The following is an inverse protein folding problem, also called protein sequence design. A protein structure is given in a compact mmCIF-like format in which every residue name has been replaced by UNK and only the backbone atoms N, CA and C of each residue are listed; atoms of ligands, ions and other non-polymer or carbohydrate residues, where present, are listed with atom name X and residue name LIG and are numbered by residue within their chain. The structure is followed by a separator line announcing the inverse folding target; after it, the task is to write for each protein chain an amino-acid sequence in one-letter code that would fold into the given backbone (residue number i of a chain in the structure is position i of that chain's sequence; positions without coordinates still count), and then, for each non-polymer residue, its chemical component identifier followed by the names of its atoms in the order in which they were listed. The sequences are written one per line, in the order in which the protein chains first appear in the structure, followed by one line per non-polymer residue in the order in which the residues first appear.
data_IF_989970062172
#
_entry.id   IF_989970062172
#
_cell.length_a   1.000
_cell.length_b   1.000
_cell.length_c   1.000
_cell.angle_alpha   90.00
_cell.angle_beta   90.00
_cell.angle_gamma   90.00
#
_symmetry.space_group_name_H-M   'P 1'
#
loop_
_entity.id
_entity.type
_entity.pdbx_description
1 polymer ?
#
# COMPACT_ATOMS: atom_id res chain seq x y z
N UNK A 1 17.71 -0.95 9.68
CA UNK A 1 17.46 -1.34 11.11
C UNK A 1 16.45 -2.20 11.99
N UNK A 2 15.05 -2.01 11.74
CA UNK A 2 14.33 -2.79 12.57
C UNK A 2 14.56 -4.14 12.13
N UNK A 3 14.88 -4.54 11.06
CA UNK A 3 14.92 -5.47 9.85
C UNK A 3 16.20 -5.97 10.48
N UNK A 4 17.48 -5.37 11.17
CA UNK A 4 18.84 -6.52 11.22
C UNK A 4 18.71 -7.54 12.46
N UNK A 5 19.43 -8.16 13.31
CA UNK A 5 19.15 -9.07 14.07
C UNK A 5 19.27 -8.03 15.30
N UNK A 6 20.22 -7.09 15.13
CA UNK A 6 20.01 -5.86 16.32
C UNK A 6 18.59 -5.03 17.38
N UNK A 7 18.47 -4.65 15.75
CA UNK A 7 16.67 -4.45 15.27
C UNK A 7 15.41 -5.02 16.16
N UNK A 8 15.59 -6.24 15.61
CA UNK A 8 14.91 -7.47 15.86
C UNK A 8 15.13 -7.76 17.49
N UNK A 9 16.17 -8.24 17.93
CA UNK A 9 16.81 -8.25 19.71
C UNK A 9 15.95 -7.06 20.29
N UNK A 10 16.14 -5.77 20.33
CA UNK A 10 15.14 -5.04 20.83
C UNK A 10 13.86 -5.20 21.08
N UNK A 11 13.04 -5.58 19.73
CA UNK A 11 12.19 -5.47 19.59
C UNK A 11 11.28 -6.41 20.57
N UNK A 12 12.03 -7.94 20.26
CA UNK A 12 11.74 -9.09 21.27
C UNK A 12 12.01 -8.82 22.57
N UNK A 13 12.77 -8.01 23.05
CA UNK A 13 12.93 -7.70 24.42
C UNK A 13 11.76 -6.57 24.87
N UNK A 14 11.51 -5.74 24.44
CA UNK A 14 9.89 -5.38 24.63
C UNK A 14 9.12 -6.20 24.64
N UNK A 15 8.91 -7.25 23.64
CA UNK A 15 7.89 -7.79 23.51
C UNK A 15 6.75 -7.12 21.95
N UNK A 16 7.69 -6.71 21.15
CA UNK A 16 7.00 -5.63 20.26
C UNK A 16 7.04 -6.17 19.07
N UNK A 17 5.99 -6.64 18.24
CA UNK A 17 6.42 -6.52 16.23
C UNK A 17 7.25 -5.65 15.72
N UNK A 18 8.30 -6.29 15.02
CA UNK A 18 8.92 -4.98 14.21
C UNK A 18 7.88 -3.57 13.13
N UNK A 19 6.93 -4.67 12.78
CA UNK A 19 6.02 -4.12 11.95
C UNK A 19 5.58 -2.42 12.72
N UNK A 20 4.93 -3.27 13.76
CA UNK A 20 4.50 -2.18 15.16
C UNK A 20 4.94 -0.99 15.15
N UNK A 21 6.66 -1.48 15.72
CA UNK A 21 7.61 -0.50 15.85
C UNK A 21 7.40 0.51 14.81
N UNK A 22 7.86 -0.18 13.49
CA UNK A 22 7.86 0.74 12.15
C UNK A 22 6.62 1.68 12.09
N UNK A 23 5.52 1.11 12.01
CA UNK A 23 4.10 2.06 12.04
C UNK A 23 3.90 3.46 12.95
N UNK A 24 4.37 3.13 14.22
CA UNK A 24 4.75 4.03 15.18
C UNK A 24 5.77 5.03 15.22
N UNK A 25 6.75 4.84 14.54
CA UNK A 25 7.91 5.33 14.01
C UNK A 25 7.32 6.67 12.78
N UNK A 26 6.58 6.16 11.82
CA UNK A 26 6.21 6.46 10.83
C UNK A 26 5.34 7.43 11.01
N UNK A 27 3.90 7.21 11.77
CA UNK A 27 3.25 8.02 12.34
C UNK A 27 3.75 9.06 13.52
N UNK A 28 4.99 8.77 14.17
CA UNK A 28 5.53 10.04 15.02
C UNK A 28 6.59 10.52 14.00
N UNK A 29 7.01 10.05 12.53
CA UNK A 29 7.76 10.97 11.74
C UNK A 29 6.92 12.35 11.30
N UNK A 30 5.98 11.83 11.13
CA UNK A 30 4.00 12.65 10.72
C UNK A 30 4.28 13.92 11.09
N UNK A 31 4.39 13.99 12.77
CA UNK A 31 4.24 14.69 13.64
C UNK A 31 5.27 15.29 13.60
N UNK A 32 6.95 15.25 13.32
CA UNK A 32 7.83 16.06 13.49
C UNK A 32 7.99 17.44 13.10
N UNK A 33 8.66 18.03 13.28
CA UNK A 33 8.79 19.36 12.34
C UNK A 33 9.94 19.11 11.22
N UNK A 34 9.24 19.04 9.94
CA UNK A 34 9.66 18.60 8.81
C UNK A 34 11.31 18.65 8.26
N UNK A 35 12.14 20.30 9.00
CA UNK A 35 13.15 20.24 8.68
C UNK A 35 14.09 19.54 9.99
N UNK A 36 14.02 19.84 10.95
CA UNK A 36 14.41 19.15 11.89
C UNK A 36 14.22 17.72 12.99
N UNK A 37 13.35 16.77 12.49
CA UNK A 37 12.55 15.71 12.95
C UNK A 37 12.25 15.96 14.56
N UNK A 38 12.42 17.59 15.01
CA UNK A 38 11.72 17.53 16.36
C UNK A 38 10.88 17.87 16.56
N UNK A 39 10.30 18.28 17.81
CA UNK A 39 8.47 18.51 18.30
C UNK A 39 7.73 17.56 17.98
N UNK A 40 7.66 15.90 18.06
CA UNK A 40 7.05 15.26 18.46
C UNK A 40 5.97 15.38 19.71
N UNK A 41 4.83 16.37 19.39
CA UNK A 41 3.95 16.27 20.75
C UNK A 41 3.06 15.82 20.57
N UNK A 42 2.80 14.51 19.80
CA UNK A 42 1.55 14.23 19.41
C UNK A 42 1.33 13.23 21.13
N UNK A 43 -0.21 13.00 21.45
CA UNK A 43 -0.17 12.20 22.53
C UNK A 43 -0.53 10.82 22.45
N UNK A 44 -0.04 10.04 23.29
CA UNK A 44 0.69 8.68 23.34
C UNK A 44 -0.66 8.07 22.60
N UNK A 45 -2.07 8.50 23.26
CA UNK A 45 -3.50 7.92 22.60
C UNK A 45 -3.65 8.55 20.72
N UNK A 46 -3.56 9.31 20.59
CA UNK A 46 -3.13 10.28 18.89
C UNK A 46 -2.32 8.93 18.13
N UNK A 47 -1.37 8.89 18.43
CA UNK A 47 -0.25 8.18 17.95
C UNK A 47 -0.59 6.49 17.71
N UNK A 48 -1.20 5.75 19.00
CA UNK A 48 -2.08 4.81 19.29
C UNK A 48 -2.84 4.66 17.88
N UNK A 49 -3.82 5.68 17.81
CA UNK A 49 -5.15 5.45 17.05
C UNK A 49 -4.76 5.36 15.50
N UNK A 50 -3.61 6.74 15.34
CA UNK A 50 -3.09 6.99 14.09
C UNK A 50 -2.50 5.77 13.31
N UNK A 51 -1.54 5.06 14.30
CA UNK A 51 -0.88 3.68 14.13
C UNK A 51 -1.61 2.56 13.76
N UNK A 52 -2.74 2.14 13.85
CA UNK A 52 -3.80 1.30 14.20
C UNK A 52 -3.26 0.21 15.58
N UNK A 53 -2.65 1.20 16.31
CA UNK A 53 -2.07 -0.12 17.76
C UNK A 53 -2.50 0.47 18.85
N UNK A 54 -2.70 -0.53 20.01
CA UNK A 54 -2.68 0.04 21.58
C UNK A 54 -1.98 0.82 21.78
N UNK A 55 -2.03 1.67 23.07
CA UNK A 55 -1.38 2.36 23.55
C UNK A 55 -0.47 1.96 24.36
N UNK A 56 -0.25 0.93 24.83
CA UNK A 56 0.79 0.04 25.13
C UNK A 56 2.00 -0.56 24.49
N UNK A 57 1.31 -0.64 22.94
CA UNK A 57 2.19 -1.14 21.77
C UNK A 57 3.29 0.56 21.55
N UNK A 58 2.03 1.43 21.67
CA UNK A 58 3.55 2.96 21.35
C UNK A 58 4.20 2.77 22.64
N UNK A 59 3.88 2.85 23.75
CA UNK A 59 5.31 2.64 25.18
C UNK A 59 6.20 1.93 24.72
N UNK A 60 5.89 0.69 24.40
CA UNK A 60 6.92 -0.63 24.25
C UNK A 60 7.66 0.35 22.90
N UNK A 61 6.78 0.29 22.19
CA UNK A 61 7.64 0.70 20.86
C UNK A 61 8.60 2.17 20.85
N UNK A 62 7.88 2.82 21.44
CA UNK A 62 9.16 4.24 22.02
C UNK A 62 10.04 4.00 22.86
N UNK A 63 9.99 2.94 23.80
CA UNK A 63 11.02 2.04 23.92
C UNK A 63 12.06 1.19 23.08
N UNK A 64 11.31 0.90 22.44
CA UNK A 64 12.82 0.39 21.73
C UNK A 64 13.18 1.22 20.87
N UNK A 65 12.52 2.74 20.13
CA UNK A 65 13.22 3.55 19.28
C UNK A 65 13.88 4.20 20.12
N UNK A 66 14.04 4.58 21.33
CA UNK A 66 14.88 5.23 22.83
C UNK A 66 15.77 4.39 22.83
N UNK A 67 16.31 2.79 22.53
CA UNK A 67 17.69 2.04 22.72
C UNK A 67 18.06 1.89 21.28
N UNK A 68 17.53 1.78 20.34
CA UNK A 68 18.12 1.79 19.21
C UNK A 68 18.81 3.42 19.04
N UNK A 69 18.52 4.58 19.47
CA UNK A 69 18.92 5.57 19.32
C UNK A 69 18.72 6.44 18.34
N UNK A 70 17.29 6.14 18.07
CA UNK A 70 16.47 6.85 16.45
C UNK A 70 15.35 7.47 17.09
N UNK A 71 14.69 7.77 18.20
CA UNK A 71 14.00 8.77 18.89
C UNK A 71 14.59 8.91 20.42
N UNK A 72 14.40 9.90 20.71
CA UNK A 72 14.65 10.41 21.84
C UNK A 72 13.90 11.14 22.85
N UNK A 73 13.53 11.41 23.95
CA UNK A 73 11.75 12.11 24.91
C UNK A 73 12.99 13.07 25.02
N UNK A 74 12.59 14.37 24.99
CA UNK A 74 13.24 15.84 25.07
C UNK A 74 12.75 16.19 26.60
N UNK A 75 10.77 15.87 26.71
CA UNK A 75 10.69 16.23 27.76
C UNK A 75 9.47 15.52 28.26
N UNK A 76 9.51 14.86 29.50
CA UNK A 76 8.55 14.33 29.86
C UNK A 76 7.18 14.67 29.75
N UNK A 77 6.23 14.24 29.24
CA UNK A 77 4.34 14.29 29.48
C UNK A 77 4.12 14.30 31.36
N UNK A 78 3.78 15.50 31.67
CA UNK A 78 2.92 15.89 32.98
C UNK A 78 1.65 16.69 33.21
N UNK A 79 1.18 16.21 34.28
CA UNK A 79 0.00 16.92 34.44
C UNK A 79 0.59 18.47 34.40
N UNK A 80 -0.35 19.32 33.84
CA UNK A 80 -0.70 20.81 34.06
C UNK A 80 -0.85 21.44 35.05
N UNK A 81 -0.12 22.18 35.24
CA UNK A 81 -0.64 23.33 36.94
C UNK A 81 -1.87 23.60 35.87
N UNK A 82 -2.92 24.44 37.15
CA UNK A 82 -4.21 25.41 36.53
C UNK A 82 -4.03 26.09 35.61
N UNK A 83 -2.59 27.34 36.22
CA UNK A 83 -2.58 28.01 35.16
C UNK A 83 -1.87 27.73 33.77
N UNK A 84 -1.08 26.99 33.38
CA UNK A 84 -0.08 26.07 32.05
C UNK A 84 -1.66 25.85 31.35
N UNK A 85 -2.79 24.66 32.30
CA UNK A 85 -4.14 24.49 31.69
C UNK A 85 -5.17 25.59 31.15
N UNK A 86 -5.41 26.78 31.83
CA UNK A 86 -5.98 28.01 31.48
C UNK A 86 -5.26 28.52 30.30
N UNK A 87 -3.66 28.37 30.08
CA UNK A 87 -2.81 28.91 29.15
C UNK A 87 -3.55 27.93 27.95
N UNK A 88 -3.14 26.66 27.89
CA UNK A 88 -3.19 26.22 26.81
C UNK A 88 -4.94 26.43 26.42
N UNK A 89 -6.10 25.94 27.41
CA UNK A 89 -7.42 26.04 26.76
C UNK A 89 -7.84 27.54 26.05
N UNK A 90 -6.86 28.00 26.70
CA UNK A 90 -7.45 29.86 26.18
C UNK A 90 -6.74 29.71 24.77
N UNK A 91 -5.63 28.87 24.46
CA UNK A 91 -4.97 29.13 23.18
C UNK A 91 -5.82 28.29 21.86
N UNK A 92 -5.70 27.34 22.09
CA UNK A 92 -6.08 26.20 21.44
C UNK A 92 -8.15 25.79 21.45
N UNK A 93 -8.61 26.26 22.57
CA UNK A 93 -9.87 26.26 22.93
C UNK A 93 -10.28 24.67 23.19
N UNK A 94 -9.52 23.92 24.16
CA UNK A 94 -9.87 22.86 24.26
C UNK A 94 -9.48 22.38 25.79
N UNK A 95 -9.96 21.59 26.13
CA UNK A 95 -9.59 21.42 28.02
C UNK A 95 -8.47 20.43 27.28
N UNK A 96 -6.87 20.81 28.09
CA UNK A 96 -5.92 20.55 28.66
C UNK A 96 -5.44 20.13 30.18
N UNK A 97 -5.65 19.27 30.35
CA UNK A 97 -5.27 18.68 31.56
C UNK A 97 -3.48 17.59 31.42
N UNK A 98 -3.09 17.64 30.51
CA UNK A 98 -1.73 16.86 30.15
C UNK A 98 -0.87 17.56 29.20
N UNK A 99 0.34 17.64 29.03
CA UNK A 99 1.52 17.68 28.87
C UNK A 99 1.62 16.80 27.92
N UNK A 100 1.57 16.24 26.52
CA UNK A 100 2.08 14.56 25.88
C UNK A 100 3.70 15.21 25.70
N UNK A 101 4.31 14.29 26.27
CA UNK A 101 5.74 13.78 26.17
C UNK A 101 6.77 14.47 24.45
N UNK A 102 7.44 14.95 24.74
CA UNK A 102 8.10 15.71 23.53
C UNK A 102 9.29 15.10 23.39
N UNK A 103 8.60 14.29 22.25
CA UNK A 103 9.86 13.13 20.70
C UNK A 103 10.74 14.36 19.93
N UNK A 104 12.35 13.67 20.26
CA UNK A 104 13.11 14.49 18.86
C UNK A 104 13.30 12.91 18.13
N UNK A 105 13.03 13.04 16.77
CA UNK A 105 13.55 11.92 15.76
C UNK A 105 14.94 12.39 15.91
N UNK A 106 15.85 10.99 15.95
CA UNK A 106 17.31 11.29 15.86
C UNK A 106 17.80 10.38 14.22
N UNK A 107 18.78 10.64 13.48
CA UNK A 107 19.45 9.81 12.65
C UNK A 107 20.97 9.58 13.34
N UNK A 108 21.03 7.97 13.84
CA UNK A 108 22.85 7.61 14.23
C UNK A 108 23.24 8.20 13.43
N UNK A 109 24.51 8.33 13.52
CA UNK A 109 25.82 8.34 12.27
C UNK A 109 25.95 7.25 11.36
N UNK A 110 25.58 6.00 12.17
CA UNK A 110 26.26 4.78 11.54
C UNK A 110 25.01 4.99 10.29
N UNK A 111 23.93 4.87 10.78
CA UNK A 111 22.56 5.39 9.70
C UNK A 111 22.77 6.25 8.42
N UNK A 112 23.10 7.78 8.95
CA UNK A 112 22.85 8.31 7.96
C UNK A 112 24.36 7.77 7.06
N UNK A 113 25.44 7.38 7.61
CA UNK A 113 26.74 7.19 7.06
C UNK A 113 25.95 5.89 5.87
N UNK A 114 25.60 5.30 6.15
CA UNK A 114 24.99 4.01 5.67
C UNK A 114 23.73 4.46 4.58
N UNK A 115 22.98 5.34 4.50
CA UNK A 115 22.28 5.63 3.65
C UNK A 115 22.91 6.87 2.54
N UNK A 116 23.66 6.90 2.63
CA UNK A 116 24.42 8.11 2.09
C UNK A 116 25.15 7.30 0.90
N UNK A 117 25.78 5.78 1.79
CA UNK A 117 26.66 5.62 1.14
C UNK A 117 25.28 4.39 -0.09
N UNK A 118 24.43 4.17 0.20
CA UNK A 118 23.12 3.52 -0.35
C UNK A 118 22.74 4.28 -1.49
N UNK A 119 22.24 5.60 -1.29
CA UNK A 119 22.12 6.54 -2.23
C UNK A 119 22.80 6.91 -3.47
N UNK A 120 24.13 7.21 -2.68
CA UNK A 120 25.60 7.05 -3.94
C UNK A 120 25.62 5.78 -4.79
N UNK A 121 25.34 4.38 -4.07
CA UNK A 121 24.87 3.43 -5.11
C UNK A 121 24.03 3.20 -5.80
N UNK A 122 22.76 3.95 -5.15
CA UNK A 122 21.54 4.22 -6.07
C UNK A 122 21.87 4.93 -7.60
N UNK A 123 22.56 6.38 -7.29
CA UNK A 123 23.01 7.04 -7.73
C UNK A 123 23.89 6.55 -9.03
N UNK A 124 24.88 6.03 -8.59
CA UNK A 124 26.19 5.53 -9.65
C UNK A 124 25.00 3.98 -10.48
N UNK A 125 23.96 3.54 -9.95
CA UNK A 125 22.99 2.49 -10.60
C UNK A 125 22.65 3.24 -11.91
N UNK A 126 21.85 4.36 -11.47
CA UNK A 126 20.89 5.55 -12.42
C UNK A 126 21.81 5.53 -13.54
N UNK A 127 22.82 6.23 -13.67
CA UNK A 127 23.64 6.68 -14.26
C UNK A 127 24.55 5.65 -14.90
N UNK A 128 24.43 4.07 -14.85
CA UNK A 128 24.67 3.11 -15.34
C UNK A 128 23.93 2.67 -16.40
N UNK A 129 22.49 3.11 -16.04
CA UNK A 129 21.54 3.07 -16.98
C UNK A 129 20.98 3.43 -18.14
N UNK A 130 21.89 5.05 -18.00
CA UNK A 130 21.26 5.90 -18.93
C UNK A 130 22.17 5.69 -20.41
N UNK A 131 23.19 4.94 -20.38
CA UNK A 131 24.24 4.81 -21.44
C UNK A 131 23.75 3.34 -22.61
N UNK A 132 22.48 2.42 -21.95
CA UNK A 132 22.28 0.93 -22.19
C UNK A 132 20.82 1.80 -22.94
N UNK A 133 20.29 2.94 -22.96
CA UNK A 133 19.20 3.11 -23.84
C UNK A 133 19.72 3.09 -25.42
N UNK A 134 20.29 1.98 -26.33
CA UNK A 134 20.57 1.22 -27.49
C UNK A 134 18.60 1.35 -27.76
N UNK A 135 18.77 2.33 -28.97
CA UNK A 135 17.14 1.73 -29.27
C UNK A 135 17.35 0.93 -29.76
N UNK A 136 15.74 0.50 -29.64
CA UNK A 136 14.80 -0.46 -30.01
C UNK A 136 13.73 0.05 -29.79
N UNK A 137 13.88 0.92 -31.43
CA UNK A 137 12.99 1.56 -32.16
C UNK A 137 13.14 1.86 -33.82
N UNK A 138 12.87 0.99 -34.64
CA UNK A 138 13.56 1.84 -36.25
C UNK A 138 12.66 2.61 -36.72
N UNK A 139 12.89 3.71 -36.47
CA UNK A 139 11.70 4.91 -37.32
C UNK A 139 12.79 5.30 -38.53
N UNK A 140 12.84 4.84 -39.79
CA UNK A 140 13.06 6.04 -40.73
C UNK A 140 13.48 7.23 -40.28
N UNK A 141 15.13 7.47 -40.67
CA UNK A 141 15.72 8.73 -40.96
C UNK A 141 16.11 8.69 -42.38
N UNK A 142 14.98 9.34 -43.11
CA UNK A 142 15.05 9.49 -44.44
C UNK A 142 16.76 10.41 -44.58
N UNK A 143 17.58 9.74 -45.41
CA UNK A 143 18.52 10.14 -46.26
C UNK A 143 18.12 9.68 -47.74
N UNK A 144 17.70 9.85 -48.34
CA UNK A 144 18.31 11.11 -49.43
C UNK A 144 19.13 9.90 -51.13
N UNK A 145 18.52 9.94 -51.73
CA UNK A 145 19.12 9.54 -53.16
C UNK A 145 20.63 9.72 -53.68
N UNK A 146 21.16 8.77 -54.05
CA UNK A 146 22.87 9.07 -54.15
C UNK A 146 23.41 8.13 -53.50
N UNK A 147 23.76 7.22 -53.36
CA UNK A 147 25.00 6.04 -53.63
C UNK A 147 24.69 4.32 -54.40
N UNK A 148 24.75 3.67 -55.62
CA UNK A 148 24.79 2.81 -55.53
C UNK A 148 25.80 1.71 -55.66
N UNK A 149 25.94 0.66 -54.36
CA UNK A 149 26.60 -0.42 -54.74
C UNK A 149 25.77 -2.00 -54.38
N UNK A 150 25.42 -2.48 -55.67
CA UNK A 150 25.81 -4.20 -55.22
C UNK A 150 26.18 -4.85 -54.22
N UNK A 151 25.09 -5.59 -53.75
CA UNK A 151 25.52 -6.89 -53.23
C UNK A 151 25.00 -7.93 -52.76
N UNK A 152 24.51 -8.85 -54.21
CA UNK A 152 23.89 -9.93 -54.38
C UNK A 152 24.32 -10.83 -53.17
N UNK A 153 23.49 -11.43 -52.59
CA UNK A 153 23.35 -13.18 -52.03
C UNK A 153 21.94 -13.34 -52.43
N UNK A 154 21.67 -14.28 -53.24
CA UNK A 154 20.40 -15.57 -53.37
C UNK A 154 21.11 -16.09 -52.40
N UNK A 155 19.62 -17.32 -52.22
CA UNK A 155 20.01 -18.66 -51.73
C UNK A 155 18.97 -18.22 -50.50
N UNK A 156 17.79 -18.80 -50.09
CA UNK A 156 17.12 -20.02 -50.41
C UNK A 156 16.00 -19.96 -50.50
N UNK A 157 15.27 -20.19 -51.75
CA UNK A 157 14.11 -20.24 -52.04
C UNK A 157 13.15 -21.70 -52.21
N UNK A 158 12.69 -22.47 -50.66
CA UNK A 158 11.84 -23.06 -50.55
C UNK A 158 10.73 -23.46 -49.71
N UNK A 159 10.38 -21.90 -48.93
CA UNK A 159 9.03 -22.09 -48.72
C UNK A 159 8.01 -20.96 -49.22
N UNK A 160 7.88 -20.86 -50.43
CA UNK A 160 7.40 -19.81 -51.04
C UNK A 160 5.99 -20.78 -52.35
N UNK A 161 6.32 -22.30 -52.13
CA UNK A 161 5.49 -22.93 -52.78
C UNK A 161 4.68 -23.56 -51.65
N UNK A 162 3.52 -23.33 -51.44
CA UNK A 162 2.36 -23.97 -50.45
C UNK A 162 1.15 -23.81 -51.27
N UNK A 163 0.49 -25.09 -51.50
CA UNK A 163 -0.27 -25.06 -52.50
C UNK A 163 -1.88 -24.60 -52.36
N UNK A 164 -1.83 -24.11 -51.18
CA UNK A 164 -2.82 -22.87 -50.67
C UNK A 164 -3.35 -21.90 -51.57
N UNK A 165 -2.22 -20.90 -51.92
CA UNK A 165 -2.26 -19.80 -52.67
C UNK A 165 -2.80 -20.16 -54.30
N UNK A 166 -2.84 -21.43 -54.94
CA UNK A 166 -3.04 -21.87 -55.61
C UNK A 166 -4.62 -22.11 -56.13
N UNK A 167 -5.29 -22.22 -55.08
CA UNK A 167 -6.56 -22.34 -55.00
C UNK A 167 -7.82 -21.62 -54.97
N UNK A 168 -6.75 -19.98 -54.52
CA UNK A 168 -7.17 -18.63 -54.66
C UNK A 168 -7.28 -18.02 -55.79
N UNK A 169 -6.82 -18.79 -56.51
CA UNK A 169 -6.78 -18.03 -58.15
C UNK A 169 -7.89 -18.87 -59.06
N UNK A 170 -8.33 -20.02 -58.89
CA UNK A 170 -9.41 -20.90 -59.44
C UNK A 170 -10.66 -20.96 -58.84
N UNK A 171 -10.88 -19.79 -58.20
CA UNK A 171 -12.75 -19.39 -57.53
C UNK A 171 -13.29 -20.78 -57.00
N UNK A 172 -12.42 -21.56 -56.64
CA UNK A 172 -13.27 -22.50 -55.63
C UNK A 172 -13.79 -22.19 -53.98
N UNK A 173 -14.99 -21.43 -54.14
CA UNK A 173 -14.98 -21.18 -52.50
C UNK A 173 -15.44 -22.81 -52.13
N UNK A 174 -14.42 -22.59 -50.74
CA UNK A 174 -14.85 -23.60 -49.46
C UNK A 174 -16.61 -23.19 -49.19
N UNK A 175 -16.85 -24.40 -49.19
CA UNK A 175 -18.61 -24.21 -48.84
C UNK A 175 -18.76 -24.91 -47.18
N UNK A 176 -18.18 -24.00 -46.74
CA UNK A 176 -18.48 -23.71 -45.28
C UNK A 176 -18.70 -22.22 -44.77
N UNK A 177 -19.78 -22.30 -44.23
CA UNK A 177 -20.22 -20.90 -43.43
C UNK A 177 -19.23 -20.27 -42.97
N UNK A 178 -18.86 -19.06 -43.36
CA UNK A 178 -17.77 -18.46 -42.39
C UNK A 178 -18.07 -17.58 -41.22
N UNK A 179 -18.24 -18.85 -40.22
CA UNK A 179 -18.27 -17.89 -38.95
C UNK A 179 -17.84 -16.65 -38.87
N UNK A 180 -18.33 -15.87 -38.27
CA UNK A 180 -17.61 -14.15 -37.79
C UNK A 180 -16.43 -14.14 -37.46
N UNK A 181 -15.51 -13.66 -37.69
CA UNK A 181 -14.29 -12.96 -36.56
C UNK A 181 -14.19 -13.07 -35.26
N UNK A 182 -13.61 -13.87 -34.73
CA UNK A 182 -14.29 -13.91 -32.60
C UNK A 182 -14.07 -12.46 -32.22
N UNK A 183 -14.74 -11.48 -31.78
CA UNK A 183 -14.86 -10.07 -31.35
C UNK A 183 -13.30 -10.38 -30.38
N UNK A 184 -12.59 -9.53 -30.40
CA UNK A 184 -11.83 -9.13 -29.43
C UNK A 184 -12.00 -9.25 -27.64
N UNK A 185 -11.72 -10.56 -26.73
CA UNK A 185 -12.04 -10.46 -25.54
C UNK A 185 -11.89 -8.96 -24.67
N UNK A 186 -12.45 -8.88 -24.00
CA UNK A 186 -12.56 -7.45 -22.69
C UNK A 186 -11.37 -8.06 -22.10
N UNK A 187 -10.76 -6.92 -21.99
CA UNK A 187 -9.19 -6.70 -21.36
C UNK A 187 -9.46 -7.03 -20.00
N UNK A 188 -9.92 -6.89 -19.03
CA UNK A 188 -10.53 -6.88 -17.88
C UNK A 188 -10.29 -8.48 -17.77
N UNK A 189 -11.51 -9.08 -18.57
CA UNK A 189 -11.57 -10.81 -18.83
C UNK A 189 -10.14 -11.66 -18.77
N UNK A 190 -9.13 -10.93 -20.02
CA UNK A 190 -7.77 -11.24 -20.08
C UNK A 190 -6.63 -11.25 -18.61
N UNK A 191 -7.01 -9.96 -18.14
CA UNK A 191 -6.27 -9.53 -16.93
C UNK A 191 -6.59 -10.63 -15.75
N UNK A 192 -8.34 -10.72 -15.20
CA UNK A 192 -8.53 -11.36 -14.79
C UNK A 192 -7.80 -13.00 -14.72
N UNK A 193 -7.89 -13.50 -15.57
CA UNK A 193 -7.12 -14.90 -16.26
C UNK A 193 -6.11 -15.17 -15.92
N UNK A 194 -5.84 -14.12 -16.36
CA UNK A 194 -4.04 -14.04 -16.48
C UNK A 194 -3.54 -13.71 -15.00
N UNK A 195 -4.25 -13.15 -13.76
CA UNK A 195 -3.92 -12.99 -12.88
C UNK A 195 -4.52 -14.21 -11.75
N UNK A 196 -5.31 -14.79 -12.37
CA UNK A 196 -5.67 -16.72 -11.87
C UNK A 196 -4.42 -17.24 -11.84
N UNK A 197 -3.81 -17.44 -13.12
CA UNK A 197 -3.09 -18.35 -13.32
C UNK A 197 -2.00 -18.08 -12.37
N UNK A 198 -1.53 -16.86 -12.12
CA UNK A 198 -0.58 -16.52 -11.07
C UNK A 198 -0.60 -16.96 -10.04
N UNK A 199 -1.98 -17.27 -9.47
CA UNK A 199 -2.34 -17.57 -8.01
C UNK A 199 -2.43 -18.53 -7.89
N UNK A 200 -2.84 -19.17 -8.80
CA UNK A 200 -3.33 -21.04 -9.15
C UNK A 200 -2.43 -21.48 -9.84
N UNK A 201 -0.95 -21.84 -9.78
CA UNK A 201 -0.34 -22.41 -11.15
C UNK A 201 -0.81 -23.73 -11.64
N UNK A 202 -1.54 -24.42 -10.54
CA UNK A 202 -1.95 -25.71 -11.35
C UNK A 202 -2.97 -25.41 -12.16
N UNK A 203 -3.31 -24.55 -12.84
CA UNK A 203 -4.01 -24.16 -14.28
C UNK A 203 -2.89 -24.14 -15.48
N UNK A 204 -1.32 -23.26 -14.82
CA UNK A 204 -0.87 -23.31 -16.37
C UNK A 204 -0.43 -24.09 -17.06
N UNK A 205 -0.64 -25.70 -16.70
CA UNK A 205 -0.89 -26.47 -18.22
C UNK A 205 -1.96 -26.40 -19.12
N UNK A 206 -3.19 -25.28 -18.28
CA UNK A 206 -4.22 -25.46 -19.53
C UNK A 206 -3.97 -24.88 -21.10
N UNK A 207 -2.81 -24.61 -21.25
CA UNK A 207 -2.43 -23.81 -22.36
C UNK A 207 -2.96 -22.45 -22.50
N UNK A 208 -3.63 -22.14 -23.52
CA UNK A 208 -3.92 -20.38 -23.88
C UNK A 208 -4.92 -20.16 -22.80
N UNK A 209 -4.56 -18.57 -22.64
CA UNK A 209 -5.14 -17.89 -21.56
C UNK A 209 -6.72 -17.72 -21.65
N UNK A 210 -6.98 -18.17 -23.25
CA UNK A 210 -8.18 -17.96 -23.58
C UNK A 210 -9.39 -18.99 -23.66
N UNK A 211 -8.53 -20.27 -23.55
CA UNK A 211 -9.60 -21.16 -22.47
C UNK A 211 -10.05 -21.06 -21.28
N UNK A 212 -9.16 -20.26 -19.74
CA UNK A 212 -9.35 -19.60 -18.91
C UNK A 212 -10.78 -18.80 -19.21
N UNK A 213 -10.12 -17.66 -19.89
CA UNK A 213 -11.24 -16.85 -20.18
C UNK A 213 -12.72 -17.47 -20.40
N UNK A 214 -12.33 -18.19 -21.07
CA UNK A 214 -14.03 -18.60 -21.96
C UNK A 214 -14.86 -19.36 -20.50
N UNK A 215 -13.72 -20.50 -19.52
CA UNK A 215 -14.25 -20.88 -18.30
C UNK A 215 -14.68 -20.22 -17.19
N UNK A 216 -14.28 -19.02 -17.81
CA UNK A 216 -14.87 -17.93 -16.32
C UNK A 216 -16.39 -17.21 -16.76
N UNK A 217 -15.96 -17.17 -18.65
CA UNK A 217 -17.12 -16.08 -19.08
C UNK A 217 -18.26 -17.69 -18.83
N UNK A 218 -18.41 -18.88 -19.24
CA UNK A 218 -18.92 -19.64 -18.57
C UNK A 218 -19.81 -20.17 -17.43
N UNK A 219 -19.12 -19.65 -16.39
CA UNK A 219 -19.52 -19.95 -14.65
C UNK A 219 -20.46 -18.32 -14.53
N UNK A 220 -20.26 -17.16 -15.42
CA UNK A 220 -20.90 -15.93 -14.97
C UNK A 220 -20.14 -15.09 -14.43
N UNK A 221 -18.98 -15.61 -14.11
CA UNK A 221 -18.27 -14.37 -13.39
C UNK A 221 -17.85 -13.06 -13.66
N UNK A 222 -18.31 -12.07 -12.87
CA UNK A 222 -18.33 -10.65 -13.42
C UNK A 222 -16.56 -10.53 -13.56
N UNK A 223 -15.49 -10.21 -14.53
CA UNK A 223 -14.84 -9.82 -14.43
C UNK A 223 -14.04 -8.27 -13.48
N UNK A 224 -14.90 -7.94 -13.54
CA UNK A 224 -15.07 -6.03 -12.92
C UNK A 224 -15.18 -6.42 -11.33
N UNK A 225 -15.88 -6.98 -10.77
CA UNK A 225 -15.96 -8.03 -9.33
C UNK A 225 -15.11 -9.01 -8.75
N UNK A 226 -14.49 -9.68 -9.84
CA UNK A 226 -13.95 -10.72 -8.87
C UNK A 226 -12.80 -10.45 -9.82
N UNK A 227 -11.26 -10.63 -9.16
CA UNK A 227 -9.94 -10.22 -9.43
C UNK A 227 -9.98 -11.67 -9.38
N UNK A 228 -8.90 -12.15 -10.30
CA UNK A 228 -7.88 -13.50 -10.45
C UNK A 228 -7.48 -14.15 -9.17
N UNK A 229 -6.93 -12.81 -8.48
CA UNK A 229 -6.53 -13.35 -6.94
C UNK A 229 -7.73 -13.79 -6.23
N UNK A 230 -8.50 -12.92 -6.42
CA UNK A 230 -9.81 -13.38 -5.18
C UNK A 230 -10.40 -14.75 -6.10
N UNK A 231 -11.08 -15.52 -7.15
CA UNK A 231 -10.85 -16.64 -7.36
C UNK A 231 -10.10 -17.23 -6.87
N UNK A 232 -9.19 -17.49 -7.40
CA UNK A 232 -8.18 -18.34 -6.54
C UNK A 232 -8.07 -18.83 -4.72
N UNK A 233 -8.38 -17.33 -4.34
CA UNK A 233 -8.72 -17.50 -3.04
C UNK A 233 -9.90 -18.35 -2.68
N UNK A 234 -10.84 -18.04 -3.23
CA UNK A 234 -12.45 -18.79 -3.14
C UNK A 234 -11.77 -20.45 -3.35
N UNK A 235 -11.22 -20.47 -4.78
CA UNK A 235 -10.98 -21.73 -4.67
C UNK A 235 -10.18 -22.31 -3.88
N UNK A 236 -9.47 -21.79 -3.38
CA UNK A 236 -8.22 -22.32 -2.33
C UNK A 236 -9.37 -22.45 -0.69
N UNK A 237 -10.20 -21.58 -0.58
CA UNK A 237 -10.99 -21.56 0.43
C UNK A 237 -12.35 -22.97 0.37
N UNK A 238 -12.85 -22.94 -1.04
CA UNK A 238 -13.90 -24.02 -0.84
C UNK A 238 -12.92 -25.62 -0.72
N UNK A 239 -11.46 -25.57 -2.04
CA UNK A 239 -10.85 -26.75 -1.16
C UNK A 239 -10.56 -27.27 0.12
N UNK A 240 -10.24 -26.22 1.37
CA UNK A 240 -10.04 -26.38 2.61
C UNK A 240 -11.39 -26.96 3.13
N UNK A 241 -12.34 -26.05 3.00
CA UNK A 241 -13.40 -26.53 3.66
C UNK A 241 -14.13 -27.76 3.37
N UNK A 242 -13.80 -28.57 1.85
CA UNK A 242 -13.83 -29.60 1.91
C UNK A 242 -12.83 -30.94 2.25
N UNK A 243 -11.98 -30.05 2.79
CA UNK A 243 -10.98 -30.97 3.52
C UNK A 243 -10.03 -31.62 2.16
N UNK A 244 -10.21 -31.37 1.20
CA UNK A 244 -9.55 -31.56 0.02
C UNK A 244 -7.70 -30.80 0.03
N UNK A 245 -6.74 -31.57 -0.47
CA UNK A 245 -5.14 -30.85 -0.92
C UNK A 245 -5.49 -30.58 -2.04
N UNK A 246 -4.92 -29.27 -2.27
CA UNK A 246 -4.84 -29.24 -4.12
C UNK A 246 -3.78 -30.25 -4.69
N UNK A 247 -4.54 -30.51 -5.85
CA UNK A 247 -3.92 -31.94 -7.14
C UNK A 247 -1.97 -30.77 -7.10
N UNK A 248 -1.50 -31.89 -7.12
CA UNK A 248 0.22 -31.46 -7.60
C UNK A 248 -0.12 -31.44 -9.72
N UNK A 249 -0.65 -32.25 -10.20
CA UNK A 249 -0.57 -32.39 -11.59
C UNK A 249 -2.43 -32.90 -11.97
N UNK A 250 -2.84 -31.69 -12.73
CA UNK A 250 -4.15 -32.12 -13.44
C UNK A 250 -4.00 -32.61 -14.93
N UNK A 251 -4.29 -33.62 -15.32
CA UNK A 251 -4.54 -33.94 -17.09
C UNK A 251 -5.39 -33.09 -17.59
N UNK A 252 -6.84 -32.77 -17.06
CA UNK A 252 -7.57 -31.90 -17.92
C UNK A 252 -7.43 -30.77 -16.78
N UNK A 253 -7.07 -29.74 -17.02
CA UNK A 253 -6.92 -28.24 -16.54
C UNK A 253 -8.39 -27.56 -16.27
N UNK A 254 -8.80 -27.18 -17.55
CA UNK A 254 -9.40 -26.37 -18.21
C UNK A 254 -11.24 -27.17 -17.66
N UNK A 255 -11.17 -28.35 -17.76
CA UNK A 255 -12.24 -29.00 -17.37
C UNK A 255 -12.44 -29.43 -15.78
N UNK A 256 -11.41 -29.77 -14.89
CA UNK A 256 -11.37 -29.22 -13.35
C UNK A 256 -11.52 -27.88 -13.18
N UNK A 257 -11.00 -26.51 -13.63
CA UNK A 257 -11.70 -25.31 -13.43
C UNK A 257 -12.61 -25.42 -13.56
N UNK A 258 -13.58 -25.32 -14.93
CA UNK A 258 -15.24 -25.32 -15.00
C UNK A 258 -15.74 -26.00 -13.89
N UNK A 259 -15.49 -27.31 -13.54
CA UNK A 259 -16.09 -28.35 -12.63
C UNK A 259 -16.50 -27.04 -11.35
N UNK A 260 -14.87 -26.61 -10.94
CA UNK A 260 -14.75 -26.05 -9.38
C UNK A 260 -15.71 -24.68 -9.59
N UNK A 261 -15.27 -24.08 -10.60
CA UNK A 261 -16.16 -22.58 -10.43
C UNK A 261 -17.75 -23.29 -10.68
N UNK A 262 -17.95 -24.16 -11.12
CA UNK A 262 -20.05 -24.50 -11.03
C UNK A 262 -20.71 -24.83 -9.85
N UNK A 263 -19.11 -25.16 -8.81
CA UNK A 263 -19.76 -25.38 -7.77
C UNK A 263 -19.49 -24.23 -6.29
N UNK A 264 -19.09 -23.21 -7.15
CA UNK A 264 -18.97 -22.06 -5.68
C UNK A 264 -19.84 -21.13 -5.97
N UNK A 265 -20.78 -20.61 -5.30
CA UNK A 265 -21.28 -19.28 -5.28
C UNK A 265 -20.71 -18.11 -5.10
N UNK A 266 -20.82 -17.51 -6.70
CA UNK A 266 -19.96 -16.13 -6.98
C UNK A 266 -20.99 -15.33 -7.13
N UNK A 267 -22.18 -15.40 -6.54
CA UNK A 267 -23.19 -13.96 -6.14
C UNK A 267 -23.13 -13.33 -4.53
N UNK A 268 -21.93 -13.74 -4.06
CA UNK A 268 -21.72 -13.28 -2.94
C UNK A 268 -20.53 -12.21 -3.27
N UNK A 269 -20.30 -11.38 -2.15
CA UNK A 269 -19.24 -10.17 -2.44
C UNK A 269 -17.54 -11.03 -2.35
N UNK A 270 -16.95 -9.93 -3.42
CA UNK A 270 -15.45 -10.91 -3.42
C UNK A 270 -14.80 -10.40 -2.45
N UNK A 271 -13.67 -10.99 -1.94
CA UNK A 271 -12.85 -11.18 -0.79
C UNK A 271 -12.28 -9.36 -0.82
N UNK A 272 -11.81 -9.00 -1.89
CA UNK A 272 -11.65 -7.03 -2.46
C UNK A 272 -12.58 -6.56 -1.67
N UNK A 273 -14.07 -6.70 -2.26
CA UNK A 273 -14.82 -5.78 -1.64
C UNK A 273 -15.62 -5.73 -0.07
N UNK A 274 -15.72 -7.16 0.09
CA UNK A 274 -15.61 -7.26 1.58
C UNK A 274 -14.04 -6.23 2.49
N UNK A 275 -13.05 -6.52 2.06
CA UNK A 275 -11.64 -5.72 2.61
C UNK A 275 -12.04 -4.24 2.40
N UNK A 276 -12.28 -3.90 1.07
CA UNK A 276 -13.08 -2.17 0.83
C UNK A 276 -13.68 -1.63 1.90
N UNK A 277 -14.96 -2.82 1.80
CA UNK A 277 -16.13 -2.37 2.75
C UNK A 277 -15.34 -2.35 4.09
N UNK A 278 -14.91 -3.05 4.92
CA UNK A 278 -14.48 -3.13 6.00
C UNK A 278 -13.38 -2.05 6.74
N UNK A 279 -12.64 -2.06 5.12
CA UNK A 279 -11.88 -0.17 5.29
C UNK A 279 -12.36 0.64 5.20
N UNK A 280 -13.72 1.03 4.55
CA UNK A 280 -14.36 2.29 4.85
C UNK A 280 -14.86 2.22 5.71
N UNK A 281 -15.95 0.82 6.38
CA UNK A 281 -16.56 1.13 7.82
C UNK A 281 -15.66 1.59 8.94
N UNK A 282 -14.16 1.11 9.11
CA UNK A 282 -12.99 1.55 9.69
C UNK A 282 -13.03 3.10 9.33
N UNK A 283 -12.53 3.84 7.99
CA UNK A 283 -12.57 5.35 8.51
C UNK A 283 -13.78 6.06 8.26
N UNK A 284 -14.99 5.39 8.39
CA UNK A 284 -15.87 6.14 8.60
C UNK A 284 -16.54 6.22 10.48
N UNK A 285 -15.82 4.70 11.07
CA UNK A 285 -15.39 4.98 12.78
C UNK A 285 -14.84 5.85 13.46
N UNK A 286 -13.46 6.06 12.48
CA UNK A 286 -12.71 7.10 12.80
C UNK A 286 -13.01 8.58 12.95
N UNK A 287 -13.51 8.82 11.68
CA UNK A 287 -14.38 10.66 11.21
C UNK A 287 -15.60 10.54 12.39
N UNK A 288 -16.24 9.65 12.88
CA UNK A 288 -17.38 9.35 13.51
C UNK A 288 -16.65 10.08 14.81
N UNK A 289 -15.71 9.41 15.60
CA UNK A 289 -14.80 9.53 16.54
C UNK A 289 -14.67 10.88 16.88
N UNK A 290 -13.70 11.21 15.83
CA UNK A 290 -12.68 12.46 15.59
C UNK A 290 -14.27 13.89 16.06
N UNK A 291 -15.04 13.50 14.80
CA UNK A 291 -16.49 14.35 15.01
C UNK A 291 -16.59 14.62 16.69
N UNK A 292 -17.16 13.45 17.15
CA UNK A 292 -17.95 13.75 18.59
C UNK A 292 -16.96 14.21 19.44
N UNK A 293 -15.66 13.93 19.47
CA UNK A 293 -14.66 14.92 20.07
C UNK A 293 -14.44 15.99 19.56
N UNK A 294 -14.55 16.19 18.07
CA UNK A 294 -14.38 17.93 18.36
C UNK A 294 -15.82 18.82 18.88
N UNK A 295 -17.23 18.05 18.58
CA UNK A 295 -18.49 18.95 18.96
C UNK A 295 -17.94 19.20 20.74
N UNK A 296 -17.84 17.95 21.28
CA UNK A 296 -17.40 17.97 22.65
C UNK A 296 -16.58 18.70 23.48
N UNK A 297 -15.39 18.95 22.52
CA UNK A 297 -14.55 19.87 22.52
C UNK A 297 -14.85 21.38 22.37
N UNK A 298 -15.58 21.60 21.20
CA UNK A 298 -16.56 22.93 20.70
C UNK A 298 -17.23 23.45 21.91
N UNK A 299 -18.02 22.73 22.36
CA UNK A 299 -19.39 23.14 23.47
C UNK A 299 -18.12 23.38 24.47
N UNK A 300 -17.45 22.90 24.96
CA UNK A 300 -16.63 23.40 26.24
C UNK A 300 -15.55 24.44 25.68
N UNK A 301 -15.35 25.00 24.53
CA UNK A 301 -13.96 26.10 24.13
C UNK A 301 -15.34 26.91 23.71
N UNK A 302 -16.08 27.30 23.93
CA UNK A 302 -16.96 28.56 24.01
C UNK A 302 -16.03 29.51 23.88
N UNK A 303 -16.37 30.44 23.60
CA UNK A 303 -15.90 32.29 23.49
C UNK A 303 -15.52 32.62 25.10
N UNK A 304 -16.38 32.42 25.94
CA UNK A 304 -17.12 32.59 27.29
C UNK A 304 -15.69 31.75 27.97
N UNK A 305 -15.86 30.64 27.45
CA UNK A 305 -14.93 29.84 28.64
C UNK A 305 -13.57 30.04 28.55
N UNK A 306 -13.00 30.40 27.01
CA UNK A 306 -11.82 31.12 27.15
C UNK A 306 -11.86 32.11 27.42
N UNK A 307 -12.89 33.37 27.47
CA UNK A 307 -12.50 34.57 28.40
C UNK A 307 -11.96 34.46 30.07
N UNK A 308 -13.26 33.14 30.43
CA UNK A 308 -13.21 33.15 31.86
C UNK A 308 -11.73 31.87 31.97
N UNK A 309 -11.26 31.61 31.01
CA UNK A 309 -9.54 30.66 31.32
C UNK A 309 -8.65 31.87 30.92
N UNK A 310 -8.71 33.15 30.38
CA UNK A 310 -7.56 34.18 30.40
C UNK A 310 -7.93 34.90 31.78
N UNK A 311 -9.35 35.35 32.21
CA UNK A 311 -9.39 36.33 33.81
C UNK A 311 -8.57 35.13 34.76
N UNK A 312 -8.54 33.85 34.61
CA UNK A 312 -8.32 33.15 35.75
C UNK A 312 -6.91 33.14 35.63
N UNK A 313 -6.16 33.26 34.73
CA UNK A 313 -4.74 33.41 34.33
C UNK A 313 -3.97 34.27 34.61
N UNK A 314 -4.77 35.66 34.45
CA UNK A 314 -3.91 36.85 34.50
C UNK A 314 -4.21 36.94 36.59
N UNK A 315 -5.38 36.76 37.13
CA UNK A 315 -5.50 36.53 38.40
C UNK A 315 -4.12 35.75 38.73
N UNK A 316 -4.06 34.47 38.54
CA UNK A 316 -2.88 33.93 38.98
C UNK A 316 -1.58 34.81 39.01
N UNK A 317 -1.34 35.45 38.14
CA UNK A 317 0.00 35.71 37.18
C UNK A 317 -0.10 37.38 38.35
N UNK A 318 -1.04 37.94 38.46
CA UNK A 318 -1.25 38.95 39.53
C UNK A 318 -0.82 38.70 40.88
N UNK A 319 -1.41 37.31 41.40
CA UNK A 319 -0.93 37.05 43.05
C UNK A 319 0.40 36.70 43.33
N UNK A 320 1.07 36.72 42.03
CA UNK A 320 2.73 36.04 41.86
C UNK A 320 3.33 37.36 42.31
N UNK A 321 2.90 38.39 41.08
CA UNK A 321 3.37 39.75 41.37
C UNK A 321 3.17 40.24 42.54
N UNK A 322 2.46 40.04 43.40
CA UNK A 322 2.10 40.73 44.44
C UNK A 322 2.51 39.95 45.59
N UNK A 323 2.76 38.80 45.67
CA UNK A 323 3.81 38.15 46.06
C UNK A 323 5.02 37.93 46.55
N UNK A 324 5.42 38.48 45.22
CA UNK A 324 7.07 38.85 45.08
C UNK A 324 7.39 40.10 45.24
N UNK A 325 6.81 41.11 45.33
CA UNK A 325 6.75 42.54 45.98
C UNK A 325 6.58 43.04 47.71
N UNK A 326 5.95 42.03 47.69
CA UNK A 326 6.20 42.03 49.21
C UNK A 326 7.04 41.33 50.29
N UNK A 327 8.42 40.27 49.61
CA UNK A 327 9.42 39.79 50.02
C UNK A 327 10.70 40.74 49.57
#
# INVERSE_FOLDING_TARGET
MLNSPTGRGVCRWFKVSTEFVFAVAVTMASFAERSTGRRVCASRETIAHRSGVSVSVVKRARRALHTLSVAREMVRGRYLRAEESHAAESHHGRIQRRAASVWALTSPKSLVVAAQVATKKLAKKVRRSKDDALASYPQLRSRGPLSPSRGYKLLSLVRELSPMRARTRTGEQSKNPKTPPPQPRAIELQRTAAELLVHAPVFASAGHVGLICEALTDAGIDANRWRGRDIAAELTRDTQQRGWTWPTHIERPVGFLRWRLAHIDWTRPSPTEMAQKAAQEARQRIIDRDTRLSRRDALIASAEHRQRCRQALAATLNHRQKADAEM
#
